data_IF_300346762873
#
_entry.id   IF_300346762873
#
_cell.length_a   1.000
_cell.length_b   1.000
_cell.length_c   1.000
_cell.angle_alpha   90.00
_cell.angle_beta   90.00
_cell.angle_gamma   90.00
#
_symmetry.space_group_name_H-M   'P 1'
#
loop_
_entity.id
_entity.type
_entity.pdbx_description
1 polymer ?
#
# COMPACT_ATOMS: atom_id res chain seq x y z
N UNK A 1 18.39 -7.74 8.45
CA UNK A 1 19.40 -6.42 7.57
C UNK A 1 20.18 -7.78 6.71
N UNK A 2 20.46 -8.28 7.67
CA UNK A 2 21.61 -9.56 7.01
C UNK A 2 21.17 -9.90 5.44
N UNK A 3 19.95 -10.23 5.11
CA UNK A 3 19.26 -10.84 4.61
C UNK A 3 19.92 -9.40 3.16
N UNK A 4 18.93 -8.16 3.66
CA UNK A 4 19.23 -6.91 2.97
C UNK A 4 20.35 -6.91 2.33
N UNK A 5 21.26 -7.04 2.99
CA UNK A 5 23.06 -6.34 3.16
C UNK A 5 23.30 -7.53 2.06
N UNK A 6 23.24 -8.84 1.88
CA UNK A 6 23.45 -9.72 0.70
C UNK A 6 22.95 -9.27 -0.78
N UNK A 7 21.52 -8.94 -0.82
CA UNK A 7 20.56 -8.38 -1.84
C UNK A 7 20.94 -6.91 -2.57
N UNK A 8 22.30 -6.75 -2.29
CA UNK A 8 22.67 -5.32 -3.51
C UNK A 8 21.87 -5.21 -4.67
N UNK A 9 21.59 -5.92 -5.50
CA UNK A 9 21.04 -6.20 -6.56
C UNK A 9 19.54 -5.67 -6.18
N UNK A 10 18.47 -5.89 -5.43
CA UNK A 10 17.63 -5.32 -5.29
C UNK A 10 17.74 -4.34 -4.35
N UNK A 11 18.46 -2.88 -3.76
CA UNK A 11 18.72 -2.51 -3.29
C UNK A 11 17.45 -1.27 -3.78
N UNK A 12 17.63 -1.20 -4.65
CA UNK A 12 16.42 0.10 -5.11
C UNK A 12 15.26 -0.06 -4.66
N UNK A 13 14.75 -2.03 -4.80
CA UNK A 13 13.48 -1.85 -4.65
C UNK A 13 13.49 -2.07 -3.00
N UNK A 14 14.31 -1.89 -1.88
CA UNK A 14 14.33 -2.10 -0.89
C UNK A 14 13.70 -0.33 -0.46
N UNK A 15 14.38 0.72 -1.15
CA UNK A 15 13.86 2.25 -1.27
C UNK A 15 12.90 2.62 -1.50
N UNK A 16 12.40 1.35 -2.59
CA UNK A 16 10.60 1.30 -3.11
C UNK A 16 9.80 1.42 -2.26
N UNK A 17 10.12 -0.08 -0.79
CA UNK A 17 8.95 -0.52 -0.01
C UNK A 17 9.10 1.31 1.52
N UNK A 18 10.32 1.35 1.33
CA UNK A 18 10.56 2.53 2.17
C UNK A 18 9.55 3.62 2.38
N UNK A 19 9.89 4.14 0.96
CA UNK A 19 9.04 5.07 0.45
C UNK A 19 7.23 4.94 0.60
N UNK A 20 6.69 3.13 0.19
CA UNK A 20 5.81 2.85 0.48
C UNK A 20 5.03 3.15 1.95
N UNK A 21 6.10 2.50 3.13
CA UNK A 21 5.93 2.51 4.05
C UNK A 21 6.09 4.04 4.86
N UNK A 22 6.90 5.06 3.96
CA UNK A 22 6.50 6.43 4.79
C UNK A 22 4.83 6.98 4.17
N UNK A 23 4.77 6.57 2.69
CA UNK A 23 2.94 7.36 2.45
C UNK A 23 2.29 6.65 3.33
N UNK A 24 2.61 5.25 3.55
CA UNK A 24 0.93 4.48 4.33
C UNK A 24 1.39 5.51 5.86
N UNK A 25 2.17 5.52 6.61
CA UNK A 25 2.29 6.08 7.69
C UNK A 25 1.62 7.53 7.85
N UNK A 26 2.39 8.65 6.53
CA UNK A 26 1.14 9.57 6.53
C UNK A 26 -0.32 9.61 6.46
N UNK A 27 -0.48 8.16 5.50
CA UNK A 27 -1.81 8.41 5.16
C UNK A 27 -2.90 8.39 6.78
N UNK A 28 -1.84 7.27 7.67
CA UNK A 28 -2.73 6.69 8.71
C UNK A 28 -2.20 8.24 10.20
N UNK A 29 -1.77 9.04 9.97
CA UNK A 29 -1.82 10.25 10.52
C UNK A 29 -2.54 11.07 10.07
N UNK A 30 -3.26 11.54 8.69
CA UNK A 30 -4.16 11.76 8.11
C UNK A 30 -5.23 11.66 8.51
N UNK A 31 -5.30 9.90 8.70
CA UNK A 31 -6.82 9.86 8.89
C UNK A 31 -6.95 9.68 10.34
N UNK A 32 -6.12 9.66 11.25
CA UNK A 32 -6.62 9.80 12.99
C UNK A 32 -6.72 11.50 12.70
N UNK A 33 -6.00 12.21 12.45
CA UNK A 33 -6.10 13.66 12.22
C UNK A 33 -7.71 14.05 12.09
N UNK A 34 -8.23 13.12 10.70
CA UNK A 34 -9.23 13.36 10.21
C UNK A 34 -10.68 13.11 11.09
N UNK A 35 -10.49 11.86 11.96
CA UNK A 35 -10.90 11.48 12.56
C UNK A 35 -11.21 12.17 13.97
N UNK A 36 -10.00 13.16 14.12
CA UNK A 36 -10.37 13.69 15.80
C UNK A 36 -11.09 15.07 15.01
N UNK A 37 -10.74 15.73 14.17
CA UNK A 37 -11.06 16.69 13.66
C UNK A 37 -12.55 16.57 13.26
N UNK A 38 -13.07 15.73 12.96
CA UNK A 38 -14.67 15.10 11.82
C UNK A 38 -14.02 16.13 10.70
N UNK A 39 -13.21 15.51 9.65
CA UNK A 39 -12.77 16.40 8.52
C UNK A 39 -13.36 15.41 7.74
N UNK A 40 -14.30 15.31 6.78
CA UNK A 40 -14.09 14.07 5.78
C UNK A 40 -13.70 14.39 4.34
N UNK A 41 -13.24 16.27 4.38
CA UNK A 41 -12.08 16.30 3.20
C UNK A 41 -10.76 15.75 2.94
N UNK A 42 -10.03 15.83 4.33
CA UNK A 42 -8.99 15.16 5.09
C UNK A 42 -9.25 13.63 4.82
N UNK A 43 -10.15 12.83 5.50
CA UNK A 43 -9.94 11.39 4.86
C UNK A 43 -10.41 11.33 3.35
N UNK A 44 -11.10 11.78 2.84
CA UNK A 44 -10.76 11.94 1.42
C UNK A 44 -9.71 11.85 0.51
N UNK A 45 -9.01 12.96 0.91
CA UNK A 45 -7.55 12.58 0.40
C UNK A 45 -6.72 11.01 0.92
N UNK A 46 -6.95 10.65 2.35
CA UNK A 46 -6.06 9.28 2.27
C UNK A 46 -6.51 8.50 1.11
N UNK A 47 -7.86 8.55 1.33
CA UNK A 47 -8.31 7.50 0.35
C UNK A 47 -7.79 7.55 -1.12
N UNK A 48 -7.61 9.01 -1.73
CA UNK A 48 -6.93 9.47 -3.03
C UNK A 48 -5.19 8.14 -2.95
N UNK A 49 -5.15 9.03 -1.76
CA UNK A 49 -3.25 8.53 -2.05
C UNK A 49 -3.20 6.99 -2.10
N UNK A 50 -3.97 5.94 -1.16
CA UNK A 50 -4.18 4.73 -1.74
C UNK A 50 -3.79 4.01 -3.32
N UNK A 51 -4.29 5.09 -4.18
CA UNK A 51 -4.00 4.72 -5.20
C UNK A 51 -2.38 4.74 -5.66
N UNK A 52 -1.53 5.74 -4.92
CA UNK A 52 -0.20 5.97 -4.90
C UNK A 52 0.36 4.73 -4.38
N UNK A 53 -0.15 4.26 -3.02
CA UNK A 53 0.67 3.12 -2.31
C UNK A 53 0.45 1.67 -3.32
N UNK A 54 -0.53 1.86 -4.38
CA UNK A 54 -1.23 0.67 -5.00
C UNK A 54 -0.06 0.84 -6.56
N UNK A 55 0.29 1.96 -6.61
CA UNK A 55 0.52 1.70 -8.11
C UNK A 55 2.68 1.42 -7.48
N UNK A 56 2.51 1.99 -6.62
CA UNK A 56 3.69 1.76 -6.32
C UNK A 56 4.13 0.39 -5.70
N UNK A 57 2.69 -0.27 -5.03
CA UNK A 57 3.35 -1.95 -5.24
C UNK A 57 3.12 -2.62 -6.08
N UNK A 58 2.51 -2.00 -7.81
CA UNK A 58 2.47 -2.80 -8.74
C UNK A 58 4.01 -2.74 -9.34
N UNK A 59 4.42 -1.34 -9.35
CA UNK A 59 5.78 -1.56 -10.02
C UNK A 59 6.77 -1.84 -9.32
N UNK A 60 6.62 -2.02 -7.85
CA UNK A 60 7.51 -2.92 -7.37
C UNK A 60 7.80 -4.26 -7.21
N UNK A 61 6.37 -4.54 -7.64
CA UNK A 61 6.21 -6.15 -8.03
C UNK A 61 6.79 -6.62 -9.24
N UNK A 62 6.43 -5.70 -9.89
CA UNK A 62 7.26 -6.31 -11.72
C UNK A 62 8.73 -6.05 -11.66
N UNK A 63 9.43 -5.33 -10.75
CA UNK A 63 10.54 -4.48 -10.63
C UNK A 63 11.60 -6.09 -9.81
N UNK A 64 10.50 -6.91 -8.74
CA UNK A 64 11.05 -7.98 -8.12
C UNK A 64 11.37 -9.27 -9.26
N UNK A 65 9.97 -9.00 -10.15
CA UNK A 65 9.78 -10.48 -10.90
C UNK A 65 11.00 -10.11 -11.97
N UNK A 66 11.26 -8.73 -12.17
CA UNK A 66 12.46 -8.73 -13.17
C UNK A 66 13.97 -9.15 -12.25
N UNK A 67 14.18 -8.76 -11.24
CA UNK A 67 14.95 -9.35 -10.62
C UNK A 67 15.34 -10.80 -10.44
N UNK A 68 14.06 -11.61 -10.01
CA UNK A 68 13.97 -13.27 -10.02
C UNK A 68 14.28 -13.66 -11.61
N UNK A 69 13.51 -13.10 -12.37
CA UNK A 69 14.40 -13.43 -14.06
C UNK A 69 15.87 -13.40 -14.32
N UNK A 70 16.57 -12.12 -13.91
CA UNK A 70 17.88 -12.02 -14.00
C UNK A 70 18.54 -12.96 -13.30
N UNK A 71 18.58 -13.26 -12.39
CA UNK A 71 19.00 -13.82 -11.48
C UNK A 71 18.49 -14.86 -10.59
N UNK A 72 18.42 -16.10 -10.42
CA UNK A 72 18.07 -17.00 -9.62
C UNK A 72 17.81 -17.13 -8.42
N UNK A 73 19.53 -16.32 -8.02
CA UNK A 73 19.90 -16.37 -6.77
C UNK A 73 19.11 -15.18 -5.77
N UNK A 74 18.47 -14.48 -6.87
CA UNK A 74 17.67 -13.22 -5.67
C UNK A 74 16.35 -13.54 -5.85
N UNK A 75 15.74 -14.94 -5.66
CA UNK A 75 14.69 -15.05 -5.38
C UNK A 75 14.07 -15.22 -4.14
N UNK A 76 14.87 -16.09 -3.21
CA UNK A 76 14.52 -16.03 -1.74
C UNK A 76 14.63 -14.20 -1.19
N UNK A 77 15.51 -13.60 -1.50
CA UNK A 77 15.36 -11.91 -1.59
C UNK A 77 14.25 -11.82 -1.64
N UNK A 78 14.27 -11.66 -3.22
CA UNK A 78 12.62 -11.07 -3.56
C UNK A 78 11.54 -11.42 -3.09
N UNK A 79 11.00 -12.35 -2.31
CA UNK A 79 10.10 -13.12 -2.22
C UNK A 79 9.65 -12.29 -0.82
N UNK A 80 10.91 -12.24 0.24
CA UNK A 80 10.91 -11.75 1.37
C UNK A 80 10.48 -10.33 1.24
N UNK A 81 10.95 -9.53 0.15
CA UNK A 81 10.64 -7.65 -0.44
C UNK A 81 9.02 -8.14 -0.69
N UNK A 82 8.94 -9.09 -1.30
CA UNK A 82 7.71 -8.98 -1.65
C UNK A 82 6.56 -8.84 -0.69
N UNK A 83 7.01 -9.91 0.38
CA UNK A 83 6.11 -10.22 1.73
C UNK A 83 6.27 -8.98 2.45
N UNK A 84 7.27 -8.26 2.55
CA UNK A 84 6.95 -6.88 3.10
C UNK A 84 6.57 -5.82 2.29
N UNK A 85 6.65 -6.20 1.14
CA UNK A 85 5.42 -4.64 0.36
C UNK A 85 4.18 -5.39 0.53
N UNK A 86 3.35 -6.22 0.22
CA UNK A 86 2.08 -6.64 0.66
C UNK A 86 1.59 -6.68 1.79
N UNK A 87 2.20 -6.99 2.93
CA UNK A 87 1.96 -6.18 4.41
C UNK A 87 1.89 -4.26 4.64
N UNK A 88 2.64 -3.71 3.74
CA UNK A 88 2.54 -2.06 3.75
C UNK A 88 1.49 -2.33 3.24
N UNK A 89 0.98 -2.67 2.05
CA UNK A 89 0.00 -2.16 0.71
C UNK A 89 -1.39 -2.77 1.77
N UNK A 90 -1.16 -3.84 2.81
CA UNK A 90 -2.59 -4.44 3.65
C UNK A 90 -2.42 -3.36 4.72
N UNK A 91 -1.68 -2.89 4.73
CA UNK A 91 -1.74 -1.58 6.21
C UNK A 91 -2.07 -0.35 5.25
N UNK A 92 -2.22 -0.13 3.99
CA UNK A 92 -2.85 0.77 3.78
C UNK A 92 -4.47 0.80 3.27
N UNK A 93 -4.13 -0.64 2.97
CA UNK A 93 -6.01 -0.68 2.93
C UNK A 93 -6.66 -0.66 4.14
N UNK A 94 -5.88 -1.02 5.27
CA UNK A 94 -6.50 -0.84 6.83
C UNK A 94 -6.72 0.79 7.43
N UNK A 95 -5.85 1.51 6.90
CA UNK A 95 -5.76 2.74 6.89
C UNK A 95 -7.16 3.55 5.52
N UNK A 96 -7.62 3.05 4.33
CA UNK A 96 -8.42 3.57 4.06
C UNK A 96 -9.41 2.96 4.71
N UNK A 97 -9.72 1.85 5.18
CA UNK A 97 -10.26 1.77 5.27
C UNK A 97 -11.32 2.81 6.94
N UNK A 98 -10.22 3.45 7.01
CA UNK A 98 -10.41 4.09 8.78
C UNK A 98 -10.88 5.42 8.16
N UNK A 99 -10.36 5.74 6.74
CA UNK A 99 -10.62 7.10 6.15
C UNK A 99 -12.23 6.86 6.07
N UNK A 100 -12.62 5.89 5.64
CA UNK A 100 -14.27 5.71 4.91
C UNK A 100 -14.94 5.60 5.86
N UNK A 101 -14.59 5.17 7.22
CA UNK A 101 -15.37 4.97 8.60
C UNK A 101 -15.52 6.83 9.04
N UNK A 102 -14.81 7.82 9.06
CA UNK A 102 -14.26 8.84 9.28
C UNK A 102 -15.44 9.47 8.28
N UNK A 103 -15.76 9.33 7.34
CA UNK A 103 -16.29 10.39 5.86
C UNK A 103 -17.72 9.33 6.46
N UNK A 104 -17.88 8.41 7.07
CA UNK A 104 -19.23 7.80 7.11
C UNK A 104 -19.74 8.64 8.43
N UNK A 105 -18.98 8.52 9.39
CA UNK A 105 -19.26 9.39 11.06
C UNK A 105 -19.27 10.40 10.28
N UNK A 106 -18.93 11.85 9.54
CA UNK A 106 -19.14 12.80 9.46
C UNK A 106 -20.53 13.11 8.68
N UNK A 107 -20.39 12.29 7.38
CA UNK A 107 -21.35 12.87 6.32
C UNK A 107 -22.81 11.48 6.78
N UNK A 108 -22.65 10.30 7.17
CA UNK A 108 -24.10 9.86 7.53
C UNK A 108 -24.16 8.59 6.25
N UNK A 109 -22.83 8.70 5.14
CA UNK A 109 -22.43 8.08 3.97
C UNK A 109 -21.43 7.28 3.53
N UNK A 110 -21.38 6.61 2.97
CA UNK A 110 -20.45 5.77 2.70
C UNK A 110 -19.65 6.19 1.64
N UNK A 111 -18.52 6.40 0.60
CA UNK A 111 -18.41 6.41 -0.22
C UNK A 111 -18.74 5.63 -1.08
N UNK A 112 -19.64 5.94 -1.78
CA UNK A 112 -20.42 5.05 -2.77
C UNK A 112 -18.96 4.58 -4.15
N UNK A 113 -18.10 5.18 -4.25
CA UNK A 113 -17.31 5.17 -5.40
C UNK A 113 -15.76 4.95 -4.81
N UNK A 114 -16.55 3.83 -4.10
CA UNK A 114 -14.70 3.13 -3.45
C UNK A 114 -14.24 3.55 -4.20
N UNK A 115 -12.66 3.78 -3.59
CA UNK A 115 -11.56 3.76 -4.46
C UNK A 115 -11.35 2.79 -5.51
N UNK A 116 -10.25 3.03 -6.83
CA UNK A 116 -10.12 1.89 -7.70
C UNK A 116 -8.93 1.30 -7.08
N UNK A 117 -8.92 0.08 -7.50
CA UNK A 117 -7.87 -0.71 -6.84
C UNK A 117 -7.68 -1.07 -8.03
N UNK A 118 -6.16 -1.13 -8.20
CA UNK A 118 -5.29 -1.51 -9.55
C UNK A 118 -5.38 -3.22 -9.18
N UNK A 119 -5.01 -3.32 -7.71
CA UNK A 119 -4.75 -4.71 -7.69
C UNK A 119 -6.34 -5.24 -7.96
N UNK A 120 -6.70 -5.53 -8.86
CA UNK A 120 -8.54 -6.77 -8.76
C UNK A 120 -8.27 -8.03 -8.24
N UNK A 121 -7.80 -8.51 -7.54
CA UNK A 121 -7.22 -9.77 -7.14
C UNK A 121 -7.92 -10.03 -6.26
N UNK A 122 -8.41 -8.57 -4.92
CA UNK A 122 -9.56 -9.45 -3.98
C UNK A 122 -10.46 -9.04 -4.43
N UNK A 123 -10.73 -8.12 -5.52
CA UNK A 123 -12.29 -7.97 -6.24
C UNK A 123 -12.86 -9.28 -6.66
N UNK A 124 -11.82 -10.19 -7.68
CA UNK A 124 -12.21 -11.21 -7.95
C UNK A 124 -12.75 -12.14 -6.81
N UNK A 125 -11.58 -12.58 -5.67
CA UNK A 125 -12.36 -13.20 -5.17
C UNK A 125 -13.47 -12.57 -4.31
N UNK A 126 -13.82 -11.14 -3.96
CA UNK A 126 -14.65 -11.02 -3.16
C UNK A 126 -15.95 -11.04 -3.50
N UNK A 127 -15.96 -11.15 -4.93
CA UNK A 127 -17.53 -11.52 -5.79
C UNK A 127 -17.59 -12.32 -6.40
N UNK A 128 -16.58 -13.56 -6.16
CA UNK A 128 -17.00 -15.49 -6.16
C UNK A 128 -17.59 -16.26 -4.46
#
# INVERSE_FOLDING_TARGET
TTVLAEVEPVGSSYVSIRKMAREVQMMLKNALDAYIQRDAELAEQVILRDEDVDEMYNALFRQLLTHMMEDPSNITACMHLHFIAKNVERMGDHVTSIAEQVIYLVTGHMPDDARPKLDKTSYVTAET
#
